data_IF_576634094548
#
_entry.id   IF_576634094548
#
_cell.length_a   1.000
_cell.length_b   1.000
_cell.length_c   1.000
_cell.angle_alpha   90.00
_cell.angle_beta   90.00
_cell.angle_gamma   90.00
#
_symmetry.space_group_name_H-M   'P 1'
#
loop_
_entity.id
_entity.type
_entity.pdbx_description
1 polymer ?
#
# COMPACT_ATOMS: atom_id res chain seq x y z
N UNK A 1 -14.86 -41.53 9.17
CA UNK A 1 -15.17 -39.69 9.33
C UNK A 1 -13.83 -38.76 9.09
N UNK A 2 -13.92 -37.96 8.32
CA UNK A 2 -12.42 -36.97 8.15
C UNK A 2 -12.95 -36.36 8.80
N UNK A 3 -12.25 -35.74 9.52
CA UNK A 3 -12.21 -34.76 10.92
C UNK A 3 -12.07 -33.24 9.46
N UNK A 4 -13.49 -32.24 9.61
CA UNK A 4 -13.21 -31.44 8.64
C UNK A 4 -12.22 -30.58 9.71
N UNK A 5 -11.12 -30.41 9.02
CA UNK A 5 -10.33 -29.58 9.11
C UNK A 5 -9.96 -28.35 8.79
N UNK A 6 -9.81 -27.51 9.46
CA UNK A 6 -9.83 -25.74 8.92
C UNK A 6 -7.87 -25.91 8.22
N UNK A 7 -7.78 -25.46 7.21
CA UNK A 7 -6.15 -25.33 6.89
C UNK A 7 -5.38 -24.35 7.42
N UNK A 8 -4.09 -24.23 7.40
CA UNK A 8 -4.01 -22.92 7.88
C UNK A 8 -3.64 -22.12 6.50
N UNK A 9 -4.15 -20.49 6.77
CA UNK A 9 -4.74 -19.54 5.58
C UNK A 9 -3.81 -18.56 5.45
N UNK A 10 -2.97 -18.36 4.35
CA UNK A 10 -2.06 -17.55 3.92
C UNK A 10 -2.66 -16.18 3.10
N UNK A 11 -2.81 -15.11 3.86
CA UNK A 11 -2.47 -13.99 3.48
C UNK A 11 -1.79 -13.44 2.80
N UNK A 12 -0.49 -13.79 2.60
CA UNK A 12 -0.06 -13.69 1.87
C UNK A 12 0.94 -15.02 1.82
N UNK A 13 0.95 -14.73 0.26
CA UNK A 13 1.57 -16.56 -0.57
C UNK A 13 2.56 -17.42 0.04
N UNK A 14 2.35 -18.28 0.40
CA UNK A 14 3.40 -19.15 0.55
C UNK A 14 4.67 -19.12 -0.25
N UNK A 15 4.52 -19.00 -1.56
CA UNK A 15 4.89 -19.30 -2.53
C UNK A 15 5.83 -17.84 -3.02
N UNK A 16 5.25 -16.60 -2.60
CA UNK A 16 5.82 -15.25 -3.05
C UNK A 16 6.90 -15.20 -1.37
N UNK A 17 6.34 -15.73 -0.26
CA UNK A 17 7.06 -15.14 1.15
C UNK A 17 8.79 -16.57 0.84
N UNK A 18 8.89 -17.37 0.60
CA UNK A 18 9.78 -17.94 -0.27
C UNK A 18 10.78 -17.03 -0.47
N UNK A 19 10.95 -16.29 -1.40
CA UNK A 19 10.96 -15.46 -1.86
C UNK A 19 12.00 -13.96 -1.09
N UNK A 20 11.57 -14.06 0.03
CA UNK A 20 11.74 -13.56 1.02
C UNK A 20 12.74 -14.20 2.15
N UNK A 21 12.84 -15.46 1.71
CA UNK A 21 13.66 -16.77 3.04
C UNK A 21 15.21 -16.36 3.28
N UNK A 22 15.63 -16.45 4.06
CA UNK A 22 17.08 -16.29 4.25
C UNK A 22 17.81 -17.83 4.15
N UNK A 23 17.27 -18.77 4.28
CA UNK A 23 17.30 -20.36 4.09
C UNK A 23 16.30 -20.55 3.32
N UNK A 24 16.20 -22.02 3.43
CA UNK A 24 15.96 -22.71 2.24
C UNK A 24 13.80 -23.19 3.35
N UNK A 25 13.77 -22.46 4.10
CA UNK A 25 12.72 -22.57 4.66
C UNK A 25 12.13 -21.74 6.15
N UNK A 26 13.14 -20.52 6.61
CA UNK A 26 13.39 -19.57 7.40
C UNK A 26 13.41 -18.23 6.42
N UNK A 27 12.64 -16.97 6.86
CA UNK A 27 12.49 -15.35 7.08
C UNK A 27 12.64 -15.43 8.41
N UNK A 28 12.86 -13.78 8.86
CA UNK A 28 12.95 -12.97 9.89
C UNK A 28 11.45 -12.50 9.67
N UNK A 29 10.57 -12.77 10.71
CA UNK A 29 9.14 -12.11 10.92
C UNK A 29 9.07 -10.58 12.16
N UNK A 30 8.60 -9.69 11.61
CA UNK A 30 8.34 -8.70 12.66
C UNK A 30 6.42 -8.31 12.98
N UNK A 31 5.99 -8.85 14.17
CA UNK A 31 4.99 -8.03 14.64
C UNK A 31 5.15 -6.38 14.65
N UNK A 32 4.90 -5.29 14.07
CA UNK A 32 5.16 -4.01 14.04
C UNK A 32 4.26 -3.60 14.94
N UNK A 33 3.50 -3.88 15.72
CA UNK A 33 2.73 -3.45 17.33
C UNK A 33 3.72 -3.60 17.94
N UNK A 34 4.01 -4.85 18.13
CA UNK A 34 4.80 -5.70 19.61
C UNK A 34 6.52 -4.91 19.43
N UNK A 35 7.05 -4.69 18.30
CA UNK A 35 8.42 -4.41 18.18
C UNK A 35 9.32 -5.82 17.83
N UNK A 36 8.50 -7.06 18.14
CA UNK A 36 9.23 -8.04 18.44
C UNK A 36 9.62 -8.82 16.45
N UNK A 37 11.08 -8.95 16.47
CA UNK A 37 11.45 -9.42 15.74
C UNK A 37 11.66 -10.94 15.89
N UNK A 38 11.32 -12.15 15.14
CA UNK A 38 11.59 -13.62 15.40
C UNK A 38 11.87 -13.99 13.94
N UNK A 39 12.90 -15.30 14.23
CA UNK A 39 12.83 -16.30 12.90
C UNK A 39 11.53 -17.39 13.05
N UNK A 40 11.31 -17.25 11.30
CA UNK A 40 9.62 -18.25 11.33
C UNK A 40 9.86 -19.25 9.72
N UNK A 41 9.25 -20.31 10.20
CA UNK A 41 9.37 -20.60 9.28
C UNK A 41 8.14 -20.18 7.67
N UNK A 42 8.69 -19.77 6.78
CA UNK A 42 7.53 -18.90 6.25
C UNK A 42 6.58 -19.63 5.43
N UNK A 43 6.16 -21.06 6.16
CA UNK A 43 4.99 -21.96 5.69
C UNK A 43 4.19 -21.31 6.75
N UNK A 44 4.65 -20.94 7.93
CA UNK A 44 3.87 -20.47 9.07
C UNK A 44 3.36 -18.82 9.14
N UNK A 45 4.28 -18.19 8.77
CA UNK A 45 4.64 -16.85 8.18
C UNK A 45 3.38 -16.19 7.87
N UNK A 46 2.37 -14.96 8.26
CA UNK A 46 1.39 -13.79 7.25
C UNK A 46 0.46 -15.10 6.65
N UNK A 47 0.05 -15.87 7.90
CA UNK A 47 -0.97 -17.29 7.77
C UNK A 47 -1.99 -16.87 9.37
N UNK A 48 -3.20 -17.10 9.03
CA UNK A 48 -4.25 -17.50 10.54
C UNK A 48 -5.31 -18.45 9.88
N UNK A 49 -5.11 -19.37 11.13
CA UNK A 49 -6.77 -19.87 11.09
C UNK A 49 -7.86 -19.28 10.71
N UNK A 50 -8.84 -19.57 10.74
CA UNK A 50 -9.91 -19.21 10.00
C UNK A 50 -10.08 -17.65 9.41
N UNK A 51 -8.88 -17.54 8.68
CA UNK A 51 -8.98 -16.24 8.35
C UNK A 51 -10.24 -15.75 7.11
N UNK A 52 -10.24 -16.44 6.64
CA UNK A 52 -11.42 -16.68 5.23
C UNK A 52 -12.80 -17.70 5.55
N UNK A 53 -12.67 -17.79 6.68
CA UNK A 53 -13.50 -18.58 7.17
C UNK A 53 -14.94 -18.31 7.86
N UNK A 54 -16.05 -18.65 6.90
CA UNK A 54 -17.82 -17.47 6.84
C UNK A 54 -18.71 -18.48 7.17
N UNK A 55 -19.72 -18.84 7.83
CA UNK A 55 -21.28 -19.13 8.01
C UNK A 55 -21.52 -19.89 6.97
N UNK A 56 -21.70 -18.79 5.65
CA UNK A 56 -22.57 -19.26 4.25
C UNK A 56 -21.65 -19.68 3.22
N UNK A 57 -20.12 -19.89 3.94
CA UNK A 57 -19.09 -20.57 2.52
C UNK A 57 -18.70 -21.33 3.04
N UNK A 58 -18.33 -22.35 2.25
CA UNK A 58 -18.00 -24.04 2.31
C UNK A 58 -16.52 -23.70 2.98
N UNK A 59 -16.34 -24.45 3.94
CA UNK A 59 -15.05 -24.55 4.29
C UNK A 59 -14.10 -24.86 3.57
N UNK A 60 -12.59 -23.64 3.70
CA UNK A 60 -11.80 -23.77 2.94
C UNK A 60 -11.84 -23.32 1.56
N UNK A 61 -13.19 -23.39 1.37
CA UNK A 61 -13.58 -23.20 -0.16
C UNK A 61 -12.42 -21.34 -0.78
N UNK A 62 -12.35 -20.65 0.21
CA UNK A 62 -11.47 -19.30 -0.68
C UNK A 62 -10.14 -19.21 -0.76
N UNK A 63 -9.89 -20.44 0.02
CA UNK A 63 -8.24 -21.06 0.41
C UNK A 63 -7.83 -21.98 -0.83
N UNK A 64 -8.81 -22.32 -1.06
CA UNK A 64 -8.70 -23.43 -2.11
C UNK A 64 -8.83 -22.73 -3.82
N UNK A 65 -9.47 -21.84 -3.96
CA UNK A 65 -9.60 -20.70 -4.80
C UNK A 65 -8.08 -19.86 -4.67
N UNK A 66 -7.44 -19.55 -3.67
CA UNK A 66 -6.02 -18.89 -4.03
C UNK A 66 -5.19 -19.81 -4.45
N UNK A 67 -4.80 -21.29 -3.39
CA UNK A 67 -4.01 -22.06 -4.04
C UNK A 67 -4.02 -22.27 -5.10
N UNK A 68 -5.13 -22.36 -6.20
CA UNK A 68 -5.62 -22.40 -7.55
C UNK A 68 -4.43 -21.37 -8.17
N UNK A 69 -4.74 -20.35 -7.95
CA UNK A 69 -3.86 -19.29 -8.64
C UNK A 69 -2.39 -19.44 -8.32
N UNK A 70 -1.90 -19.59 -6.76
CA UNK A 70 -0.38 -19.70 -6.37
C UNK A 70 -0.06 -21.08 -7.04
N UNK A 71 -0.49 -22.05 -7.65
CA UNK A 71 0.16 -23.06 -8.29
C UNK A 71 0.62 -22.70 -9.39
N UNK A 72 -0.15 -21.53 -10.64
CA UNK A 72 0.35 -21.21 -11.98
C UNK A 72 1.46 -19.99 -11.73
N UNK A 73 1.09 -18.75 -10.49
CA UNK A 73 1.62 -17.64 -10.69
C UNK A 73 2.90 -17.85 -9.70
N UNK A 74 3.12 -18.59 -8.75
CA UNK A 74 4.53 -18.69 -8.19
C UNK A 74 5.75 -19.28 -8.91
N UNK A 75 5.49 -20.65 -9.49
CA UNK A 75 6.81 -20.48 -10.32
C UNK A 75 6.63 -19.79 -11.51
N UNK A 76 6.08 -19.15 -12.37
CA UNK A 76 5.70 -17.78 -13.06
C UNK A 76 6.47 -16.62 -12.04
N UNK A 77 6.53 -16.45 -11.02
CA UNK A 77 7.33 -15.28 -10.36
C UNK A 77 8.85 -16.03 -10.02
N UNK A 78 9.11 -17.11 -10.14
CA UNK A 78 10.08 -17.82 -9.82
C UNK A 78 10.90 -17.77 -11.27
N UNK A 79 10.49 -17.94 -12.21
CA UNK A 79 11.04 -17.95 -13.80
C UNK A 79 11.13 -16.28 -13.85
N UNK A 80 10.40 -15.52 -13.57
CA UNK A 80 10.58 -13.93 -13.67
C UNK A 80 11.87 -13.36 -12.67
N UNK A 81 12.12 -14.21 -11.66
CA UNK A 81 13.12 -14.10 -10.82
C UNK A 81 14.30 -14.06 -11.68
N UNK A 82 14.60 -15.79 -11.63
CA UNK A 82 15.52 -16.14 -12.59
C UNK A 82 15.93 -15.69 -13.86
N UNK A 83 15.07 -14.47 -14.92
CA UNK A 83 15.16 -13.94 -15.69
C UNK A 83 15.57 -12.86 -15.46
N UNK A 84 15.43 -12.13 -14.09
CA UNK A 84 15.88 -10.89 -13.64
C UNK A 84 17.73 -11.17 -13.06
N UNK A 85 17.82 -11.89 -13.20
CA UNK A 85 19.19 -12.48 -11.93
C UNK A 85 20.24 -12.78 -13.17
N UNK A 86 20.12 -12.94 -14.52
CA UNK A 86 20.63 -13.26 -15.71
C UNK A 86 21.58 -12.10 -16.09
N UNK A 87 22.41 -12.34 -16.60
CA UNK A 87 23.53 -11.36 -17.05
C UNK A 87 23.00 -10.29 -17.86
N UNK A 88 21.96 -10.52 -18.74
CA UNK A 88 21.19 -9.92 -19.91
C UNK A 88 19.60 -9.61 -19.72
N UNK A 89 19.18 -9.44 -18.61
CA UNK A 89 17.99 -9.44 -18.49
C UNK A 89 16.64 -8.55 -19.29
N UNK A 90 16.15 -9.25 -19.90
CA UNK A 90 15.01 -8.64 -21.43
C UNK A 90 14.02 -7.70 -20.41
N UNK A 91 14.12 -6.53 -19.94
CA UNK A 91 13.19 -5.95 -19.37
C UNK A 91 11.68 -5.79 -20.38
N UNK A 92 11.53 -6.00 -21.74
CA UNK A 92 10.40 -5.90 -22.47
C UNK A 92 9.73 -7.28 -21.65
N UNK A 93 10.20 -8.36 -21.79
CA UNK A 93 9.46 -9.38 -21.66
C UNK A 93 9.53 -9.47 -19.98
N UNK A 94 10.13 -9.27 -19.64
CA UNK A 94 9.78 -8.70 -17.98
C UNK A 94 8.88 -8.41 -17.62
N UNK A 95 8.67 -6.85 -18.26
CA UNK A 95 7.34 -6.15 -17.97
C UNK A 95 6.03 -6.83 -18.59
N UNK A 96 6.08 -7.56 -19.89
CA UNK A 96 4.83 -8.07 -20.40
C UNK A 96 4.31 -8.98 -19.65
N UNK A 97 5.30 -9.99 -18.88
CA UNK A 97 4.77 -10.94 -17.73
C UNK A 97 3.97 -10.41 -16.67
N UNK A 98 4.94 -9.53 -15.81
CA UNK A 98 3.97 -8.70 -15.02
C UNK A 98 3.16 -8.02 -15.25
N UNK A 99 2.65 -7.61 -16.28
CA UNK A 99 1.52 -7.18 -16.73
C UNK A 99 0.27 -7.91 -17.28
N UNK A 100 1.25 -9.35 -17.97
CA UNK A 100 0.33 -10.40 -17.93
C UNK A 100 -0.69 -10.76 -16.53
N UNK A 101 0.58 -10.95 -15.73
CA UNK A 101 -0.06 -11.55 -14.24
C UNK A 101 -0.44 -10.39 -13.35
N UNK A 102 -0.75 -9.40 -13.97
CA UNK A 102 -1.35 -8.39 -12.90
C UNK A 102 -2.80 -8.39 -12.53
N UNK A 103 -3.28 -9.07 -13.19
CA UNK A 103 -4.88 -9.25 -11.89
C UNK A 103 -4.66 -10.29 -10.98
N UNK A 104 -4.16 -11.30 -11.30
CA UNK A 104 -3.73 -11.88 -10.01
C UNK A 104 -2.66 -11.59 -8.78
N UNK A 105 -1.77 -10.44 -9.25
CA UNK A 105 -1.11 -9.42 -8.50
C UNK A 105 -2.07 -8.58 -7.66
N UNK A 106 -3.29 -8.25 -8.22
CA UNK A 106 -4.25 -7.16 -7.59
C UNK A 106 -5.10 -8.30 -6.76
N UNK A 107 -5.57 -9.51 -7.00
CA UNK A 107 -6.18 -10.58 -6.37
C UNK A 107 -5.53 -10.70 -4.91
N UNK A 108 -3.81 -11.11 -5.24
CA UNK A 108 -3.21 -11.18 -3.67
C UNK A 108 -2.77 -9.95 -2.91
N UNK A 109 -3.27 -8.82 -3.57
CA UNK A 109 -3.59 -7.27 -2.65
C UNK A 109 -4.74 -7.46 -2.30
N UNK A 110 -5.78 -7.76 -2.50
CA UNK A 110 -7.17 -7.80 -1.90
C UNK A 110 -6.95 -8.63 -0.49
N UNK A 111 -6.47 -9.62 -0.74
CA UNK A 111 -6.34 -10.81 0.30
C UNK A 111 -5.49 -10.54 1.27
N UNK A 112 -4.19 -9.34 1.12
CA UNK A 112 -3.11 -9.27 2.19
C UNK A 112 -3.96 -8.35 3.46
N UNK A 113 -3.05 -9.00 4.25
CA UNK A 113 -3.59 -8.94 6.14
C UNK A 113 -3.99 -7.70 5.75
N UNK A 114 -3.13 -6.76 5.87
CA UNK A 114 -3.62 -5.03 5.50
C UNK A 114 -4.93 -4.96 5.39
N UNK A 115 -5.38 -5.34 3.68
CA UNK A 115 -6.95 -5.10 3.58
C UNK A 115 -7.91 -5.50 4.06
N UNK A 116 -7.74 -6.95 4.62
CA UNK A 116 -8.49 -7.28 5.64
C UNK A 116 -8.25 -6.86 6.58
N UNK A 117 -7.46 -6.32 7.90
CA UNK A 117 -7.77 -5.59 9.30
C UNK A 117 -8.41 -4.21 8.68
N UNK A 118 -8.41 -3.40 6.99
CA UNK A 118 -9.20 -2.52 6.62
C UNK A 118 -10.57 -2.59 6.43
N UNK A 119 -10.94 -4.12 5.79
CA UNK A 119 -11.98 -4.76 5.78
C UNK A 119 -13.24 -4.84 6.61
N UNK A 120 -12.31 -4.98 8.21
CA UNK A 120 -13.29 -5.18 9.32
C UNK A 120 -12.85 -4.23 9.96
N UNK A 121 -12.46 -3.48 9.94
CA UNK A 121 -12.48 -2.21 10.92
C UNK A 121 -13.68 -1.65 11.19
N UNK A 122 -14.82 -1.13 10.68
CA UNK A 122 -15.93 -0.80 11.09
C UNK A 122 -17.11 -1.87 11.10
N UNK A 123 -16.70 -2.87 11.13
CA UNK A 123 -17.82 -4.08 11.35
C UNK A 123 -17.96 -4.50 12.28
N UNK A 124 -19.49 -4.83 12.47
CA UNK A 124 -19.87 -5.45 13.89
C UNK A 124 -19.50 -6.99 14.11
N UNK A 125 -19.82 -7.53 13.20
CA UNK A 125 -19.02 -9.01 12.80
C UNK A 125 -17.69 -8.71 12.18
N UNK A 126 -16.39 -9.04 12.40
CA UNK A 126 -15.45 -9.21 11.50
C UNK A 126 -15.36 -10.51 10.41
N UNK A 127 -15.92 -11.25 10.44
CA UNK A 127 -15.84 -12.62 9.63
C UNK A 127 -16.31 -12.00 8.25
N UNK A 128 -17.58 -10.46 8.14
CA UNK A 128 -18.19 -10.22 6.88
C UNK A 128 -17.04 -9.44 6.16
N UNK A 129 -15.51 -9.38 6.57
CA UNK A 129 -14.71 -8.54 5.80
C UNK A 129 -14.12 -9.71 4.21
N UNK A 130 -14.45 -11.14 4.66
CA UNK A 130 -15.05 -11.89 3.10
C UNK A 130 -15.82 -11.55 2.28
N UNK A 131 -16.84 -10.63 2.38
CA UNK A 131 -18.04 -10.48 1.16
C UNK A 131 -17.05 -9.19 0.72
N UNK A 132 -16.70 -8.12 1.14
CA UNK A 132 -15.94 -7.20 0.65
C UNK A 132 -14.42 -7.84 -0.40
N UNK A 133 -13.64 -9.02 0.44
CA UNK A 133 -12.84 -9.73 -0.19
C UNK A 133 -12.93 -10.03 -1.36
N UNK A 134 -14.66 -11.04 -1.37
CA UNK A 134 -14.93 -11.72 -2.51
C UNK A 134 -15.63 -10.20 -3.44
N UNK A 135 -16.27 -9.39 -3.16
CA UNK A 135 -16.85 -8.14 -4.09
C UNK A 135 -15.45 -7.42 -5.12
N UNK A 136 -14.26 -7.50 -4.62
CA UNK A 136 -13.19 -7.26 -4.95
C UNK A 136 -12.73 -8.49 -5.88
N UNK A 137 -12.62 -9.15 -5.55
CA UNK A 137 -11.49 -10.12 -6.30
C UNK A 137 -12.72 -11.16 -7.48
N UNK A 138 -14.11 -11.29 -7.30
CA UNK A 138 -15.31 -11.99 -8.32
C UNK A 138 -15.26 -11.08 -9.46
N UNK A 139 -15.18 -9.53 -9.35
CA UNK A 139 -15.15 -8.33 -9.95
C UNK A 139 -14.53 -8.08 -11.09
N UNK A 140 -14.37 -9.26 -12.22
CA UNK A 140 -13.44 -9.23 -13.23
C UNK A 140 -13.44 -8.20 -14.09
N UNK A 141 -14.51 -7.24 -14.16
CA UNK A 141 -14.24 -6.16 -14.66
C UNK A 141 -13.94 -5.16 -14.45
N UNK A 142 -13.86 -4.84 -12.48
CA UNK A 142 -13.30 -3.78 -11.71
C UNK A 142 -11.92 -4.67 -11.87
N UNK A 143 -11.17 -5.47 -11.48
CA UNK A 143 -9.86 -6.11 -11.49
C UNK A 143 -9.27 -5.65 -13.06
N UNK A 144 -9.79 -5.91 -14.43
CA UNK A 144 -9.20 -5.55 -15.84
C UNK A 144 -9.22 -4.33 -16.01
N UNK A 145 -10.12 -3.38 -15.68
CA UNK A 145 -10.28 -1.72 -15.55
C UNK A 145 -9.12 -1.27 -14.68
N UNK A 146 -9.37 -1.81 -13.45
CA UNK A 146 -7.88 -1.15 -12.54
C UNK A 146 -6.21 -1.82 -12.89
N UNK A 147 -6.48 -3.19 -13.71
CA UNK A 147 -4.95 -3.72 -14.32
C UNK A 147 -4.62 -2.59 -15.69
N UNK A 148 -5.67 -2.20 -16.68
CA UNK A 148 -5.43 -1.57 -17.26
C UNK A 148 -5.51 0.18 -16.81
N UNK A 149 -5.55 0.39 -15.81
CA UNK A 149 -5.25 2.10 -15.36
C UNK A 149 -3.30 2.09 -15.00
N UNK A 150 -3.38 0.79 -14.06
CA UNK A 150 -1.98 0.93 -13.78
C UNK A 150 -0.85 1.27 -15.26
N UNK A 151 -1.19 -0.32 -15.94
CA UNK A 151 -0.46 -0.86 -17.35
C UNK A 151 -0.43 0.46 -17.80
N UNK A 152 -1.39 1.31 -18.38
CA UNK A 152 -1.62 2.77 -19.53
C UNK A 152 -0.96 3.81 -18.36
N UNK A 153 -0.93 4.30 -17.32
CA UNK A 153 -1.35 5.65 -17.04
C UNK A 153 0.14 5.63 -16.14
N UNK A 154 0.63 4.57 -15.51
CA UNK A 154 1.79 4.70 -14.62
C UNK A 154 3.26 3.95 -15.39
N UNK A 155 4.26 4.88 -15.07
CA UNK A 155 5.51 4.49 -15.54
C UNK A 155 6.11 3.01 -14.90
N UNK A 156 6.81 2.01 -15.72
CA UNK A 156 7.02 1.25 -15.27
C UNK A 156 8.54 0.96 -15.02
N UNK A 157 9.31 0.50 -13.45
CA UNK A 157 10.70 0.23 -13.70
C UNK A 157 10.86 -1.05 -12.57
N UNK A 158 11.79 -2.06 -12.68
CA UNK A 158 12.55 -2.51 -12.00
C UNK A 158 13.23 -2.19 -10.66
N UNK A 159 13.26 -2.14 -9.53
CA UNK A 159 13.99 -1.94 -8.67
C UNK A 159 15.34 -2.91 -8.19
N UNK A 160 16.56 -3.11 -8.33
CA UNK A 160 17.14 -3.87 -7.82
C UNK A 160 17.84 -4.09 -6.57
N UNK A 161 18.02 -4.69 -5.37
CA UNK A 161 19.06 -4.54 -4.61
C UNK A 161 19.92 -5.37 -4.02
N UNK A 162 20.99 -5.29 -3.73
CA UNK A 162 21.90 -6.21 -3.00
C UNK A 162 21.65 -5.84 -1.24
N UNK A 163 21.07 -5.09 -0.95
CA UNK A 163 21.12 -4.69 0.13
C UNK A 163 19.90 -5.58 1.25
N UNK A 164 18.72 -6.37 0.46
CA UNK A 164 17.57 -6.86 0.49
C UNK A 164 15.85 -6.13 0.99
N UNK A 165 15.02 -6.07 0.21
CA UNK A 165 13.99 -5.43 0.68
C UNK A 165 13.27 -6.21 1.59
N UNK A 166 12.06 -5.44 2.32
CA UNK A 166 11.46 -6.33 3.60
C UNK A 166 9.75 -6.24 2.08
N UNK A 167 9.27 -7.10 2.92
CA UNK A 167 7.78 -7.00 2.10
C UNK A 167 6.68 -7.00 3.67
N UNK A 168 5.69 -6.31 3.47
CA UNK A 168 4.38 -6.05 4.65
C UNK A 168 3.28 -6.96 4.35
N UNK A 169 2.68 -7.40 5.17
CA UNK A 169 1.49 -7.75 4.99
C UNK A 169 0.29 -7.17 4.27
N UNK A 170 0.75 -6.17 3.46
CA UNK A 170 0.05 -5.43 2.54
C UNK A 170 1.00 -5.88 1.25
N UNK A 171 0.71 -6.61 0.53
CA UNK A 171 1.16 -7.52 -0.27
C UNK A 171 1.63 -6.17 -1.74
N UNK A 172 0.52 -5.79 -2.01
CA UNK A 172 0.85 -4.14 -3.12
C UNK A 172 1.41 -3.60 -2.16
N UNK A 173 2.02 -2.75 -1.79
CA UNK A 173 2.81 -1.56 -1.54
C UNK A 173 2.01 -0.37 -1.95
N UNK A 174 1.67 0.56 -1.21
CA UNK A 174 1.45 2.13 -2.32
C UNK A 174 1.77 3.08 -1.18
N UNK A 175 2.32 4.22 -1.88
CA UNK A 175 2.54 5.61 -1.17
C UNK A 175 1.81 7.10 -2.08
N UNK A 176 1.90 7.95 -1.53
CA UNK A 176 1.89 9.27 -2.18
C UNK A 176 3.22 9.34 -1.76
N UNK A 177 3.43 10.38 -3.35
CA UNK A 177 4.37 11.17 -4.33
C UNK A 177 4.19 12.80 -3.40
N UNK A 178 3.17 13.15 -3.38
CA UNK A 178 2.65 14.36 -3.04
C UNK A 178 1.04 14.51 -2.40
N UNK A 179 0.69 14.76 -1.82
CA UNK A 179 -0.30 15.52 -0.79
C UNK A 179 -1.20 16.13 -1.92
N UNK A 180 -2.54 15.53 -1.90
CA UNK A 180 -3.89 16.05 -2.57
C UNK A 180 -4.96 16.44 -1.76
N UNK A 181 -4.87 15.79 -0.56
CA UNK A 181 -5.81 16.78 0.37
C UNK A 181 -6.53 15.40 1.36
N UNK A 182 -7.38 15.77 2.25
CA UNK A 182 -7.87 14.64 2.92
C UNK A 182 -9.57 14.70 2.62
N UNK A 183 -9.48 12.95 2.23
CA UNK A 183 -11.12 12.94 1.52
C UNK A 183 -11.87 12.21 2.11
N UNK A 184 -13.09 12.03 2.02
CA UNK A 184 -14.23 11.58 2.67
C UNK A 184 -14.18 9.98 2.58
N UNK A 185 -13.38 9.23 1.42
CA UNK A 185 -14.02 7.66 0.81
C UNK A 185 -12.82 6.65 0.38
N UNK A 186 -11.34 7.96 0.38
CA UNK A 186 -10.28 7.49 -0.43
C UNK A 186 -9.44 8.15 0.12
N UNK A 187 -7.88 7.61 -0.13
CA UNK A 187 -6.43 8.84 0.72
C UNK A 187 -5.79 9.00 -0.65
N UNK A 188 -4.41 9.52 0.44
CA UNK A 188 -3.47 9.90 -1.28
C UNK A 188 -2.88 8.92 -1.86
N UNK A 189 -2.56 7.98 -1.72
CA UNK A 189 -1.97 6.59 -1.93
C UNK A 189 -2.90 5.45 -2.93
N UNK A 190 -4.35 5.91 -3.53
CA UNK A 190 -4.69 4.81 -3.90
C UNK A 190 -4.50 4.82 -5.43
N UNK A 191 -4.26 3.42 -5.63
CA UNK A 191 -4.16 2.80 -7.08
C UNK A 191 -5.05 3.86 -8.33
N UNK A 192 -4.80 4.22 -9.31
CA UNK A 192 -5.43 5.82 -10.48
C UNK A 192 -5.31 6.81 -10.00
N UNK A 193 -4.88 7.32 -8.62
CA UNK A 193 -4.39 8.44 -8.57
C UNK A 193 -2.70 9.17 -8.88
N UNK A 194 -3.10 10.54 -9.54
CA UNK A 194 -1.65 11.05 -9.74
C UNK A 194 -1.20 11.12 -8.36
N UNK A 195 0.58 11.10 -8.87
CA UNK A 195 1.18 11.05 -7.49
C UNK A 195 1.43 10.21 -6.46
N UNK A 196 1.66 8.92 -6.75
CA UNK A 196 1.37 7.57 -6.47
C UNK A 196 2.81 6.64 -7.00
N UNK A 197 3.12 6.01 -5.83
CA UNK A 197 3.90 4.24 -6.41
C UNK A 197 3.75 3.28 -6.00
N UNK A 198 4.00 2.78 -6.69
CA UNK A 198 3.05 1.13 -6.25
C UNK A 198 3.80 0.28 -6.45
N UNK A 199 4.40 -0.95 -5.73
CA UNK A 199 5.48 -1.44 -5.36
C UNK A 199 4.33 -3.13 -5.05
N UNK A 200 5.03 -3.99 -6.22
CA UNK A 200 5.08 -5.29 -6.35
C UNK A 200 6.41 -5.88 -6.22
N UNK A 201 6.14 -6.52 -4.92
CA UNK A 201 6.95 -7.54 -4.17
C UNK A 201 7.17 -8.75 -5.19
N UNK A 202 8.28 -8.66 -5.82
CA UNK A 202 8.88 -10.16 -6.43
C UNK A 202 9.90 -11.07 -5.47
N UNK A 203 10.90 -10.90 -5.04
CA UNK A 203 11.23 -11.35 -4.27
C UNK A 203 12.39 -10.01 -2.93
N UNK A 204 12.98 -10.79 -1.98
CA UNK A 204 14.04 -9.42 -1.69
C UNK A 204 15.21 -8.91 -2.00
N UNK A 205 15.26 -9.29 -3.37
CA UNK A 205 16.04 -8.42 -4.37
C UNK A 205 15.31 -7.50 -4.94
N UNK A 206 14.35 -7.81 -5.47
CA UNK A 206 13.86 -7.57 -6.97
C UNK A 206 11.90 -6.91 -6.41
N UNK A 207 11.94 -5.59 -7.12
CA UNK A 207 10.16 -5.16 -6.84
C UNK A 207 10.19 -4.57 -8.35
N UNK A 208 8.81 -5.02 -8.41
CA UNK A 208 8.40 -4.26 -9.94
C UNK A 208 7.92 -3.00 -9.43
N UNK A 209 7.68 -1.75 -10.10
CA UNK A 209 7.43 -0.52 -9.44
C UNK A 209 6.57 0.32 -10.71
N UNK A 210 5.74 0.73 -10.69
CA UNK A 210 4.33 1.77 -11.19
C UNK A 210 4.59 3.08 -10.74
N UNK A 211 4.87 3.92 -11.27
CA UNK A 211 4.61 5.21 -10.83
C UNK A 211 4.38 6.34 -11.34
N UNK A 212 3.60 7.64 -11.10
CA UNK A 212 3.16 8.51 -11.72
C UNK A 212 3.42 10.04 -10.95
N UNK A 213 4.06 10.93 -11.41
CA UNK A 213 4.37 12.30 -11.19
C UNK A 213 5.39 12.51 -10.38
N UNK A 214 5.25 12.93 -9.17
CA UNK A 214 6.84 13.05 -8.35
C UNK A 214 7.64 12.12 -7.39
N UNK A 215 8.14 11.23 -8.84
CA UNK A 215 8.91 10.40 -8.77
C UNK A 215 10.04 10.42 -8.10
N UNK A 216 10.88 9.46 -7.17
CA UNK A 216 12.43 9.52 -6.90
C UNK A 216 13.32 9.45 -7.86
N UNK A 217 14.06 10.79 -7.30
CA UNK A 217 14.83 11.17 -8.86
C UNK A 217 15.25 9.49 -9.14
N UNK A 218 15.84 8.58 -8.45
CA UNK A 218 16.65 7.28 -8.71
C UNK A 218 15.94 6.66 -9.12
N UNK A 219 14.48 6.51 -9.81
CA UNK A 219 13.98 5.86 -10.18
C UNK A 219 13.30 5.92 -11.64
N UNK A 220 14.33 5.82 -12.48
CA UNK A 220 14.44 5.71 -13.50
C UNK A 220 13.11 4.92 -15.18
N UNK A 221 12.35 5.66 -15.11
CA UNK A 221 11.48 4.46 -16.00
C UNK A 221 12.10 3.72 -17.08
N UNK A 222 11.29 2.00 -17.19
CA UNK A 222 11.65 1.21 -18.11
C UNK A 222 13.20 1.04 -18.34
N UNK A 223 13.50 1.17 -16.89
CA UNK A 223 15.10 0.85 -16.35
C UNK A 223 14.68 -0.17 -15.33
N UNK A 224 15.97 -1.47 -15.51
CA UNK A 224 16.40 -2.12 -14.19
C UNK A 224 17.26 -1.37 -13.17
N UNK A 225 16.62 -0.57 -12.20
CA UNK A 225 17.65 0.88 -11.03
C UNK A 225 17.99 -0.11 -9.96
N UNK A 226 19.43 -0.12 -9.88
CA UNK A 226 20.51 -1.03 -9.11
C UNK A 226 20.46 0.59 -7.79
N UNK A 227 19.93 0.06 -6.49
CA UNK A 227 20.03 1.00 -5.80
C UNK A 227 21.08 0.78 -4.87
N UNK A 228 21.04 2.31 -4.07
CA UNK A 228 22.25 2.13 -2.70
C UNK A 228 21.63 1.50 -2.00
N UNK A 229 22.34 1.43 -0.57
CA UNK A 229 21.95 1.12 0.33
C UNK A 229 20.81 2.25 1.23
N UNK A 230 21.26 3.49 0.79
CA UNK A 230 20.26 4.34 1.43
C UNK A 230 18.66 5.07 0.63
N UNK A 231 19.17 4.51 -0.32
CA UNK A 231 17.61 4.08 -1.63
C UNK A 231 16.51 2.96 -1.09
N UNK A 232 17.67 2.13 -0.84
CA UNK A 232 16.91 0.91 -0.21
C UNK A 232 16.13 0.95 1.56
N UNK A 233 16.97 1.90 2.36
CA UNK A 233 16.41 1.87 3.05
C UNK A 233 15.02 2.63 3.31
N UNK A 234 15.08 3.98 2.45
CA UNK A 234 13.83 4.87 2.21
C UNK A 234 12.45 4.00 1.69
N UNK A 235 13.36 3.08 0.66
CA UNK A 235 11.97 2.43 0.24
C UNK A 235 11.51 1.02 1.86
N UNK A 236 12.29 0.40 1.98
CA UNK A 236 12.08 -0.22 3.11
C UNK A 236 10.80 0.38 4.40
N UNK A 237 11.45 2.00 4.48
CA UNK A 237 10.48 2.73 5.27
C UNK A 237 9.36 3.19 4.84
N UNK A 238 9.25 3.04 3.89
CA UNK A 238 7.81 2.93 3.30
C UNK A 238 6.98 1.60 3.10
N UNK A 239 7.70 0.40 2.84
CA UNK A 239 7.00 -0.71 2.68
C UNK A 239 6.47 -0.95 4.13
N UNK A 240 7.32 -0.93 4.98
CA UNK A 240 6.90 -1.28 6.70
C UNK A 240 5.58 -0.50 7.32
N UNK A 241 5.39 0.61 6.48
CA UNK A 241 4.43 1.74 6.81
C UNK A 241 2.91 1.36 6.42
N UNK A 242 3.44 0.25 5.39
CA UNK A 242 1.84 -0.21 4.70
C UNK A 242 1.75 -1.62 5.46
N UNK A 243 2.57 -1.47 6.32
CA UNK A 243 1.81 -3.16 7.41
C UNK A 243 0.63 -2.61 8.58
N UNK A 244 0.02 -3.69 9.00
CA UNK A 244 -0.81 -3.31 10.12
C UNK A 244 -0.23 -4.14 11.27
N UNK A 245 0.07 -5.25 10.84
CA UNK A 245 0.27 -6.66 11.63
C UNK A 245 1.45 -7.22 11.81
N UNK A 246 2.30 -7.73 10.46
CA UNK A 246 3.52 -7.83 10.22
C UNK A 246 4.24 -7.23 8.77
N UNK A 247 5.45 -7.42 9.61
CA UNK A 247 6.64 -7.53 7.75
C UNK A 247 7.24 -8.70 7.92
N UNK A 248 7.88 -8.87 7.12
CA UNK A 248 8.83 -9.95 6.98
C UNK A 248 10.03 -9.35 5.94
N UNK A 249 11.13 -10.25 6.40
CA UNK A 249 12.91 -9.66 5.46
C UNK A 249 13.75 -10.76 5.82
N UNK A 250 14.73 -11.16 4.97
CA UNK A 250 15.74 -12.13 5.30
C UNK A 250 16.96 -11.36 6.27
N UNK A 251 16.64 -10.26 6.51
CA UNK A 251 17.98 -10.33 7.75
C UNK A 251 17.03 -9.50 8.72
N UNK A 252 17.38 -9.85 10.13
CA UNK A 252 16.65 -9.14 11.30
C UNK A 252 17.46 -7.74 11.49
N UNK A 253 18.94 -7.45 11.42
CA UNK A 253 18.83 -5.66 10.91
C UNK A 253 18.12 -4.62 10.66
N UNK A 254 18.14 -5.33 9.26
CA UNK A 254 16.87 -4.63 8.32
C UNK A 254 15.90 -4.19 8.58
N UNK A 255 14.93 -5.56 9.19
CA UNK A 255 13.51 -5.09 10.04
C UNK A 255 13.88 -4.21 11.03
N UNK A 256 14.85 -4.49 11.70
CA UNK A 256 14.99 -3.47 12.91
C UNK A 256 14.84 -1.58 12.68
N UNK A 257 15.76 -1.99 11.23
CA UNK A 257 15.92 -0.43 11.02
C UNK A 257 14.37 0.20 10.18
N UNK A 258 13.87 -0.69 9.79
CA UNK A 258 12.82 -0.46 9.09
C UNK A 258 11.72 0.07 10.10
N UNK A 259 11.69 -0.63 11.01
CA UNK A 259 10.62 -0.68 12.53
C UNK A 259 10.96 0.88 13.02
N UNK A 260 12.18 1.02 13.41
CA UNK A 260 12.65 2.55 14.05
C UNK A 260 11.91 3.99 13.07
N UNK A 261 11.44 3.19 11.96
CA UNK A 261 10.70 4.29 10.94
C UNK A 261 9.13 4.01 10.70
N UNK A 262 8.99 3.02 11.54
CA UNK A 262 7.34 2.62 11.56
C UNK A 262 6.45 4.17 12.09
N UNK A 263 4.61 4.28 11.40
CA UNK A 263 4.14 5.02 12.70
C UNK A 263 3.07 3.96 12.31
N UNK A 264 2.33 3.33 13.54
CA UNK A 264 1.14 2.95 13.68
C UNK A 264 -0.05 3.71 13.62
N UNK A 265 -1.34 3.89 12.55
CA UNK A 265 -2.30 4.55 12.52
C UNK A 265 -3.40 3.71 12.33
N UNK A 266 -4.23 3.91 12.87
CA UNK A 266 -5.50 3.14 12.65
C UNK A 266 -6.16 3.31 11.12
N UNK A 267 -7.09 2.20 10.47
CA UNK A 267 -7.80 3.11 9.52
C UNK A 267 -8.88 4.25 10.02
N UNK A 268 -9.62 4.63 9.21
CA UNK A 268 -10.05 5.51 9.83
C UNK A 268 -11.93 5.51 8.99
N UNK A 269 -12.43 5.35 9.99
CA UNK A 269 -14.21 5.57 10.03
C UNK A 269 -14.62 7.14 9.37
N UNK A 270 -15.10 7.15 8.17
CA UNK A 270 -15.71 8.41 7.55
C UNK A 270 -17.33 8.37 7.40
N UNK A 271 -17.60 9.48 7.70
CA UNK A 271 -19.39 9.88 7.74
C UNK A 271 -19.30 11.45 7.26
N UNK A 272 -19.64 11.50 6.37
CA UNK A 272 -20.67 13.01 5.28
C UNK A 272 -22.21 13.00 5.54
N UNK A 273 -22.35 14.05 6.13
CA UNK A 273 -23.87 14.26 5.94
C UNK A 273 -24.22 15.49 5.15
N UNK A 274 -24.52 15.40 4.16
CA UNK A 274 -24.73 16.74 3.00
C UNK A 274 -26.02 17.64 3.59
N UNK A 275 -26.33 18.67 3.20
CA UNK A 275 -27.56 19.28 3.40
C UNK A 275 -28.81 18.98 2.53
N UNK A 276 -28.84 18.47 1.47
CA UNK A 276 -29.45 17.26 0.91
C UNK A 276 -30.45 16.42 1.34
N UNK A 277 -30.04 15.64 2.86
CA UNK A 277 -30.22 14.40 3.38
C UNK A 277 -29.19 13.34 3.38
N UNK A 278 -28.54 13.13 2.13
CA UNK A 278 -27.84 12.36 1.95
C UNK A 278 -26.47 12.29 2.98
N UNK A 279 -26.62 10.75 3.32
CA UNK A 279 -25.58 10.70 3.86
C UNK A 279 -24.31 9.72 3.22
N UNK A 280 -23.37 9.51 3.43
CA UNK A 280 -22.29 8.68 2.80
C UNK A 280 -21.50 8.51 3.59
N UNK A 281 -21.05 7.11 3.99
CA UNK A 281 -20.10 6.57 4.89
C UNK A 281 -18.93 5.76 3.87
N UNK A 282 -17.84 5.47 4.69
CA UNK A 282 -16.78 4.70 4.45
C UNK A 282 -15.48 4.41 5.53
N UNK A 283 -14.66 3.12 4.82
CA UNK A 283 -13.76 2.94 5.65
C UNK A 283 -12.31 3.59 4.76
N UNK A 284 -11.51 4.64 5.25
CA UNK A 284 -10.43 5.06 4.69
C UNK A 284 -9.11 4.40 5.24
N UNK A 285 -8.28 4.21 3.90
CA UNK A 285 -7.15 3.23 4.80
C UNK A 285 -6.30 4.22 5.73
N UNK A 286 -5.22 3.62 6.01
CA UNK A 286 -3.88 4.05 6.60
C UNK A 286 -3.06 5.07 5.65
N UNK A 287 -2.89 6.52 5.92
CA UNK A 287 -1.82 7.21 4.80
C UNK A 287 -0.20 6.53 4.55
N UNK A 288 -0.12 6.89 3.58
CA UNK A 288 1.66 6.58 3.71
C UNK A 288 2.22 7.28 2.48
N UNK A 289 3.17 8.39 3.30
CA UNK A 289 3.52 8.83 2.17
C UNK A 289 5.19 8.72 2.21
N UNK A 290 5.65 8.78 0.85
CA UNK A 290 7.19 8.41 0.38
C UNK A 290 7.95 9.49 1.31
N UNK A 291 7.46 10.60 1.14
CA UNK A 291 8.73 11.95 1.46
C UNK A 291 8.57 12.22 2.60
N UNK A 292 9.40 12.08 3.80
CA UNK A 292 8.49 12.80 5.20
C UNK A 292 8.11 14.49 5.32
N UNK A 293 8.60 15.02 4.52
CA UNK A 293 8.05 16.49 4.19
C UNK A 293 6.52 16.23 4.03
N UNK A 294 6.05 15.64 3.23
CA UNK A 294 4.81 15.22 2.70
C UNK A 294 3.76 14.64 4.34
N UNK A 295 4.67 13.60 4.85
CA UNK A 295 3.72 13.24 5.98
C UNK A 295 3.59 14.53 7.15
N UNK A 296 4.71 15.34 7.18
CA UNK A 296 4.72 16.37 8.06
C UNK A 296 3.52 17.36 7.32
N UNK A 297 3.70 17.87 6.11
CA UNK A 297 2.48 18.91 5.91
C UNK A 297 0.86 18.21 6.09
N UNK A 298 0.87 17.08 5.73
CA UNK A 298 -0.09 16.34 5.89
C UNK A 298 -0.62 16.15 7.35
N UNK A 299 -0.03 16.18 8.39
CA UNK A 299 0.30 16.01 9.81
C UNK A 299 -0.54 17.36 10.12
N UNK A 300 0.34 18.54 9.39
CA UNK A 300 0.04 19.96 9.60
C UNK A 300 -1.13 20.51 9.54
N UNK A 301 -1.52 19.78 8.30
CA UNK A 301 -2.89 20.23 7.81
C UNK A 301 -4.17 19.41 8.88
N UNK A 302 -3.97 17.87 9.01
CA UNK A 302 -5.25 17.61 9.73
C UNK A 302 -4.94 17.99 11.20
N UNK A 303 -4.55 18.52 11.68
CA UNK A 303 -4.19 19.41 12.74
C UNK A 303 -5.07 19.82 13.46
N UNK A 304 -4.82 20.76 12.13
CA UNK A 304 -6.17 22.12 12.03
C UNK A 304 -5.17 23.10 12.76
N UNK A 305 -3.81 22.86 13.30
CA UNK A 305 -2.83 23.76 13.69
C UNK A 305 -2.64 25.03 12.89
N UNK A 306 -2.46 25.27 11.06
CA UNK A 306 -2.41 26.02 10.57
C UNK A 306 -3.30 27.48 10.10
N UNK A 307 -4.44 27.04 11.08
CA UNK A 307 -5.52 27.72 11.49
C UNK A 307 -4.96 29.24 12.55
N UNK A 308 -3.85 28.75 13.37
CA UNK A 308 -3.17 29.80 13.81
C UNK A 308 -2.43 30.80 13.22
N UNK A 309 -1.99 30.01 12.42
CA UNK A 309 -0.64 30.60 11.06
C UNK A 309 -1.13 31.75 10.64
N UNK A 310 -2.73 31.57 10.72
CA UNK A 310 -3.60 32.86 9.93
C UNK A 310 -2.77 34.34 9.84
N UNK A 311 -2.54 35.03 9.23
CA UNK A 311 -2.29 36.13 9.33
C UNK A 311 -0.53 36.54 9.87
N UNK A 312 0.12 35.78 10.32
CA UNK A 312 1.57 35.59 10.85
C UNK A 312 2.34 36.11 9.76
N UNK A 313 3.23 37.36 10.11
CA UNK A 313 3.61 38.09 8.75
C UNK A 313 4.89 37.17 9.07
N UNK A 314 6.06 37.07 7.76
CA UNK A 314 6.70 36.07 7.49
C UNK A 314 8.28 36.56 8.22
N UNK A 315 7.85 37.77 8.93
CA UNK A 315 9.22 38.31 9.74
C UNK A 315 9.60 37.73 11.43
N UNK A 316 7.58 37.30 11.54
CA UNK A 316 7.38 37.67 12.88
C UNK A 316 8.39 35.90 13.47
N UNK A 317 8.45 35.80 14.50
CA UNK A 317 8.42 34.14 15.23
C UNK A 317 7.55 32.93 14.98
N UNK A 318 8.30 32.24 14.32
CA UNK A 318 6.74 30.96 14.04
C UNK A 318 6.48 30.48 15.75
N UNK A 319 5.29 29.93 15.40
CA UNK A 319 4.24 29.89 16.64
C UNK A 319 4.77 28.04 16.94
N UNK A 320 5.60 27.41 16.51
CA UNK A 320 6.11 26.13 16.40
C UNK A 320 6.93 25.87 17.59
N UNK A 321 7.40 27.08 18.34
CA UNK A 321 8.35 27.09 19.70
C UNK A 321 9.74 27.33 19.28
N UNK A 322 10.06 27.13 18.07
CA UNK A 322 11.78 27.12 17.59
C UNK A 322 12.17 27.80 17.03
N UNK A 323 11.32 29.71 17.95
CA UNK A 323 12.08 30.69 17.97
C UNK A 323 13.03 31.06 17.07
N UNK A 324 12.86 30.70 15.95
CA UNK A 324 13.24 31.05 14.43
C UNK A 324 11.81 32.11 13.82
N UNK A 325 12.44 32.94 12.75
CA UNK A 325 11.17 33.66 12.19
C UNK A 325 10.33 32.15 11.28
N UNK A 326 9.28 33.22 10.95
CA UNK A 326 8.02 32.17 10.54
C UNK A 326 9.21 31.62 8.66
N UNK A 327 9.06 32.68 7.92
CA UNK A 327 9.75 32.20 6.77
C UNK A 327 11.24 31.41 6.59
N UNK A 328 11.58 31.46 8.17
CA UNK A 328 12.53 29.70 8.06
C UNK A 328 12.11 29.26 8.64
N UNK A 329 11.30 28.77 9.16
CA UNK A 329 10.27 27.45 9.77
C UNK A 329 9.37 26.84 8.96
N UNK A 330 7.92 27.37 9.62
CA UNK A 330 7.00 26.50 8.99
C UNK A 330 5.89 27.15 8.03
N UNK A 331 6.87 28.40 7.36
CA UNK A 331 5.90 28.66 6.20
C UNK A 331 5.79 27.89 4.86
N UNK A 332 6.63 27.14 4.43
CA UNK A 332 6.73 26.14 3.97
C UNK A 332 5.56 25.04 3.97
N UNK A 333 5.22 24.72 5.24
CA UNK A 333 4.46 23.77 5.61
C UNK A 333 3.09 24.47 5.57
N UNK A 334 2.55 25.97 5.66
CA UNK A 334 1.91 26.66 5.89
C UNK A 334 1.00 26.64 4.26
N UNK A 335 2.41 27.57 3.58
CA UNK A 335 2.00 27.89 2.50
C UNK A 335 1.51 26.38 1.27
N UNK A 336 2.16 25.01 1.69
CA UNK A 336 1.50 24.03 0.98
C UNK A 336 0.40 23.30 1.30
N UNK A 337 -0.24 23.90 3.04
CA UNK A 337 -1.48 23.93 3.16
C UNK A 337 -3.10 24.60 2.66
N UNK A 338 -2.03 25.68 2.36
CA UNK A 338 -3.22 26.45 1.45
C UNK A 338 -3.15 26.37 -0.04
N UNK A 339 -2.21 25.83 -0.32
CA UNK A 339 -2.52 25.02 -1.66
C UNK A 339 -3.55 23.93 -1.46
N UNK A 340 -3.30 23.13 -0.69
CA UNK A 340 -4.32 21.88 -0.11
C UNK A 340 -5.48 22.16 -0.43
N UNK A 341 -5.72 23.18 0.68
CA UNK A 341 -6.97 23.98 0.80
C UNK A 341 -7.82 24.61 -0.38
N UNK A 342 -7.12 25.22 -1.26
CA UNK A 342 -7.37 26.45 -2.43
C UNK A 342 -7.99 25.00 -3.62
N UNK A 343 -7.44 23.77 -3.54
CA UNK A 343 -7.53 22.86 -4.69
C UNK A 343 -8.86 22.13 -4.08
N UNK A 344 -8.84 22.12 -2.93
CA UNK A 344 -10.22 21.00 -2.59
C UNK A 344 -11.58 22.40 -2.86
N UNK A 345 -11.48 23.48 -2.55
CA UNK A 345 -11.98 25.11 -3.12
C UNK A 345 -12.44 24.60 -4.83
N UNK A 346 -12.00 23.97 -5.76
CA UNK A 346 -11.74 24.11 -7.39
C UNK A 346 -12.80 23.52 -8.04
N UNK A 347 -14.00 24.22 -8.91
CA UNK A 347 -14.97 23.62 -9.37
C UNK A 347 -14.92 22.34 -9.72
N UNK A 348 -13.57 21.40 -9.81
CA UNK A 348 -12.82 20.47 -11.15
C UNK A 348 -11.87 19.81 -10.73
N UNK A 349 -11.24 18.88 -8.93
CA UNK A 349 -10.59 18.61 -8.72
C UNK A 349 -10.17 17.44 -9.42
N UNK A 350 -11.09 16.59 -10.56
CA UNK A 350 -10.20 15.34 -11.16
C UNK A 350 -9.28 15.47 -11.65
N UNK A 351 -8.98 16.49 -12.22
CA UNK A 351 -8.08 16.47 -13.44
C UNK A 351 -6.69 16.75 -12.06
N UNK A 352 -6.65 16.90 -11.20
CA UNK A 352 -5.57 17.36 -10.28
C UNK A 352 -5.13 16.00 -9.90
N UNK A 353 -6.44 15.40 -9.39
CA UNK A 353 -6.34 14.09 -8.37
C UNK A 353 -5.95 12.81 -9.00
N UNK A 354 -6.58 12.65 -10.22
CA UNK A 354 -6.52 11.06 -11.37
C UNK A 354 -5.17 11.21 -12.55
N UNK A 355 -4.12 10.25 -12.51
CA UNK A 355 -3.78 10.11 -13.32
C UNK A 355 -4.06 10.54 -15.12
N UNK A 356 -5.53 9.95 -15.28
CA UNK A 356 -6.18 10.38 -16.36
C UNK A 356 -7.00 10.79 -15.77
N UNK A 357 -7.96 12.00 -16.85
CA UNK A 357 -8.88 12.05 -16.56
C UNK A 357 -10.22 11.13 -16.81
N UNK A 358 -10.37 9.89 -17.52
CA UNK A 358 -10.94 8.89 -18.07
C UNK A 358 -10.57 7.39 -17.01
N UNK A 359 -9.59 7.55 -16.19
CA UNK A 359 -9.03 6.83 -15.24
C UNK A 359 -9.94 6.12 -13.76
N UNK A 360 -10.31 5.37 -14.16
CA UNK A 360 -11.09 4.38 -12.97
C UNK A 360 -9.66 4.90 -11.39
N UNK A 361 -10.03 5.20 -10.58
CA UNK A 361 -9.49 4.75 -8.85
C UNK A 361 -9.85 3.59 -8.48
N UNK A 362 -8.80 2.88 -7.67
CA UNK A 362 -9.75 1.50 -6.92
C UNK A 362 -10.54 1.98 -6.14
N UNK A 363 -11.16 1.09 -6.11
CA UNK A 363 -12.61 1.06 -4.90
C UNK A 363 -12.23 1.72 -3.53
N UNK A 364 -13.01 2.74 -2.99
CA UNK A 364 -13.18 3.02 -1.16
C UNK A 364 -13.45 1.37 -1.08
N UNK A 365 -12.98 1.70 0.39
CA UNK A 365 -13.92 0.20 1.16
C UNK A 365 -14.91 0.20 2.11
N UNK A 366 -15.62 -0.25 1.64
CA UNK A 366 -17.46 -0.44 2.66
C UNK A 366 -18.27 0.87 2.36
N UNK A 367 -17.91 1.88 1.12
CA UNK A 367 -18.46 2.82 0.86
C UNK A 367 -19.95 2.36 0.65
N UNK A 368 -20.86 3.18 1.26
CA UNK A 368 -22.33 2.74 1.20
C UNK A 368 -22.98 4.60 1.44
N UNK A 369 -23.81 4.68 0.47
CA UNK A 369 -24.78 5.89 0.45
C UNK A 369 -26.58 5.34 0.96
N UNK A 370 -27.06 6.52 1.74
CA UNK A 370 -28.56 7.23 1.20
C UNK A 370 -29.13 7.89 1.82
N UNK A 371 -30.33 8.00 1.95
CA UNK A 371 -30.76 9.36 2.79
C UNK A 371 -31.69 9.09 3.43
N UNK A 372 -31.30 10.36 4.54
CA UNK A 372 -31.81 10.48 5.68
C UNK A 372 -32.86 11.63 5.71
#
# INVERSE_FOLDING_TARGET
>A
MEENYVKNQHYISQGILKNFAYDNSHLYECLVDKERIYPTNYANSMSEKYIYEHSKIEMNKVENFFSRIENYICPAINKLIKNLESENPNLKIIKSKIEYYMREFLIFYYRSGALLHEFSYNMKNKKDKIFLLLENILNSNYLETLKKVIINNYKFAILKSDNDFIMSDQYISTAALRIKGRFTNINNRYIGLKDVIIFIPLSSKFYAVYFNGNNPSYIKANKINNLSKLEVEKINNTIINNSYVKAVGQKKNLLKKALSNYTYHSPIGSIAKYSSGKVSNATVKKEVFFYNKDKEIFDFFTSHKWIEYKGLGRNDKCLCGSGKKFKRCCLDKYDAVKSIINNIQLKNPRNEIVVNKNAMFEKSIGEFIYYK
#
